data_IF_208410450892
#
_entry.id   IF_208410450892
#
_cell.length_a   1.000
_cell.length_b   1.000
_cell.length_c   1.000
_cell.angle_alpha   90.00
_cell.angle_beta   90.00
_cell.angle_gamma   90.00
#
_symmetry.space_group_name_H-M   'P 1'
#
loop_
_entity.id
_entity.type
_entity.pdbx_description
1 polymer ?
#
# COMPACT_ATOMS: atom_id res chain seq x y z
N UNK A 1 0.55 -10.71 37.72
CA UNK A 1 0.95 -11.53 36.84
C UNK A 1 -0.17 -12.18 36.23
N UNK A 2 -1.09 -11.75 35.03
CA UNK A 2 -2.26 -12.55 34.40
C UNK A 2 -1.20 -13.87 33.76
N UNK A 3 -1.37 -15.08 34.61
CA UNK A 3 -1.31 -16.19 33.70
C UNK A 3 -2.07 -16.21 32.47
N UNK A 4 -0.56 -16.27 31.45
CA UNK A 4 -1.42 -17.21 30.38
C UNK A 4 -1.83 -18.22 30.40
N UNK A 5 -2.77 -17.81 30.05
CA UNK A 5 -4.03 -19.21 29.86
C UNK A 5 -3.45 -20.51 29.62
N UNK A 6 -2.81 -21.53 29.53
CA UNK A 6 -2.81 -22.68 28.85
C UNK A 6 -3.59 -23.15 27.89
N UNK A 7 -3.85 -22.75 26.45
CA UNK A 7 -5.08 -23.43 26.11
C UNK A 7 -5.61 -22.59 25.16
N UNK A 8 -5.42 -21.25 25.56
CA UNK A 8 -6.16 -20.18 24.50
C UNK A 8 -5.66 -20.34 23.22
N UNK A 9 -6.13 -20.25 22.10
CA UNK A 9 -6.34 -19.68 20.18
C UNK A 9 -6.17 -18.44 20.31
N UNK A 10 -6.73 -17.72 21.23
CA UNK A 10 -6.39 -16.19 21.01
C UNK A 10 -4.71 -15.74 20.48
N UNK A 11 -4.22 -15.15 19.37
CA UNK A 11 -3.00 -14.15 19.72
C UNK A 11 -3.43 -12.90 20.93
N UNK A 12 -2.28 -12.96 22.04
CA UNK A 12 -1.90 -12.46 22.93
C UNK A 12 -1.36 -10.87 22.35
N UNK A 13 -2.34 -9.75 22.17
CA UNK A 13 -2.19 -8.52 21.91
C UNK A 13 -1.57 -7.92 22.81
N UNK A 14 -0.37 -7.92 23.55
CA UNK A 14 0.34 -7.53 24.77
C UNK A 14 2.43 -7.52 23.89
N UNK A 15 2.82 -6.60 24.77
CA UNK A 15 4.22 -6.50 24.64
C UNK A 15 5.11 -7.86 25.49
N UNK A 16 5.76 -8.60 24.56
CA UNK A 16 6.54 -9.55 25.84
C UNK A 16 8.14 -9.06 25.19
N UNK A 17 8.79 -9.83 26.22
CA UNK A 17 10.10 -9.14 26.13
C UNK A 17 11.26 -10.45 26.76
N UNK A 18 11.88 -10.47 25.66
CA UNK A 18 13.08 -11.77 26.14
C UNK A 18 14.54 -11.49 25.86
N UNK A 19 15.66 -11.56 26.78
CA UNK A 19 16.77 -11.70 25.93
C UNK A 19 17.25 -12.93 24.90
N UNK A 20 17.97 -12.40 23.33
CA UNK A 20 18.24 -13.19 22.78
C UNK A 20 19.99 -12.74 22.96
N UNK A 21 20.22 -14.34 22.11
CA UNK A 21 21.88 -14.26 21.87
C UNK A 21 21.84 -13.93 20.14
N UNK A 22 22.17 -12.67 19.76
CA UNK A 22 22.18 -12.36 18.80
C UNK A 22 22.81 -13.15 17.85
N UNK A 23 23.74 -13.89 17.66
CA UNK A 23 24.36 -14.97 16.94
C UNK A 23 23.68 -16.28 16.70
N UNK A 24 23.36 -16.69 17.72
CA UNK A 24 22.12 -18.01 17.73
C UNK A 24 21.14 -17.48 17.13
N UNK A 25 20.88 -16.38 17.37
CA UNK A 25 19.06 -16.04 17.56
C UNK A 25 18.05 -16.42 18.12
N UNK A 26 19.10 -17.28 19.47
CA UNK A 26 18.16 -18.50 20.38
C UNK A 26 17.35 -16.98 21.77
N UNK A 27 16.18 -17.75 21.72
CA UNK A 27 15.57 -17.44 22.83
C UNK A 27 16.13 -17.30 24.03
N UNK A 28 17.09 -16.77 25.68
CA UNK A 28 17.59 -16.67 26.78
C UNK A 28 16.76 -16.82 27.97
N UNK A 29 15.75 -16.02 28.07
CA UNK A 29 14.93 -15.96 28.75
C UNK A 29 13.44 -15.94 28.45
N UNK A 30 12.59 -17.11 28.96
CA UNK A 30 11.23 -16.81 28.97
C UNK A 30 10.98 -15.46 28.81
N UNK A 31 9.37 -15.42 27.74
CA UNK A 31 8.69 -14.05 27.24
C UNK A 31 7.94 -13.30 28.51
N UNK A 32 8.45 -12.21 29.25
CA UNK A 32 8.10 -11.47 29.90
C UNK A 32 7.08 -10.18 29.44
N UNK A 33 5.89 -10.03 29.78
CA UNK A 33 4.87 -9.60 29.54
C UNK A 33 5.31 -8.40 30.31
N UNK A 34 5.40 -6.98 29.53
CA UNK A 34 5.84 -5.49 30.03
C UNK A 34 4.56 -4.75 29.91
N UNK A 35 3.76 -5.15 29.01
CA UNK A 35 2.23 -3.98 28.33
C UNK A 35 1.51 -4.76 27.76
N UNK A 36 -0.38 -4.70 28.38
CA UNK A 36 -1.04 -5.06 28.31
C UNK A 36 -1.70 -3.34 27.35
N UNK A 37 -2.50 -3.57 26.43
CA UNK A 37 -3.16 -2.29 25.76
C UNK A 37 -4.67 -2.44 26.48
N UNK A 38 -4.95 -1.17 27.15
CA UNK A 38 -6.73 -1.74 27.35
C UNK A 38 -7.11 -1.26 26.12
N UNK A 39 -6.32 -0.64 25.07
CA UNK A 39 -7.06 -0.16 23.49
C UNK A 39 -7.24 -2.15 22.47
N UNK A 40 -6.99 -2.90 23.62
CA UNK A 40 -7.31 -4.22 22.99
C UNK A 40 -5.97 -4.63 22.00
N UNK A 41 -4.81 -3.72 21.45
CA UNK A 41 -4.17 -3.76 20.51
C UNK A 41 -2.90 -3.52 21.22
N UNK A 42 -2.06 -3.96 21.36
CA UNK A 42 -0.50 -3.39 21.69
C UNK A 42 0.43 -4.04 20.42
N UNK A 43 0.82 -3.53 19.96
CA UNK A 43 2.14 -3.37 19.01
C UNK A 43 3.19 -3.02 18.30
N UNK A 44 4.29 -2.68 17.46
CA UNK A 44 5.25 -2.31 17.30
C UNK A 44 6.10 -1.80 18.59
N UNK A 45 6.25 -2.39 19.09
CA UNK A 45 7.09 -2.00 20.29
C UNK A 45 8.56 -1.75 20.16
N UNK A 46 9.14 -0.67 20.33
CA UNK A 46 10.35 0.25 20.64
C UNK A 46 10.94 0.61 22.05
N UNK A 47 11.79 -0.38 22.36
CA UNK A 47 12.62 0.08 23.50
C UNK A 47 13.85 1.38 23.28
N UNK A 48 13.88 2.48 23.50
CA UNK A 48 15.02 3.41 23.33
C UNK A 48 15.85 3.87 24.34
N UNK A 49 17.03 4.12 25.09
CA UNK A 49 17.64 4.46 26.09
C UNK A 49 18.22 5.78 26.02
N UNK A 50 17.69 6.95 26.45
CA UNK A 50 18.00 8.22 26.91
C UNK A 50 18.10 8.94 27.99
N UNK A 51 19.19 9.63 28.52
CA UNK A 51 19.92 9.96 29.80
C UNK A 51 19.72 8.92 30.82
N UNK A 52 18.92 8.59 31.73
CA UNK A 52 18.30 8.03 32.54
C UNK A 52 17.11 6.69 32.41
N UNK A 53 17.00 7.30 31.52
CA UNK A 53 15.10 5.93 30.95
C UNK A 53 15.70 5.26 30.04
N UNK A 54 14.54 3.77 30.14
CA UNK A 54 14.22 3.35 28.92
C UNK A 54 12.51 4.04 28.45
N UNK A 55 12.55 4.12 27.45
CA UNK A 55 11.54 4.57 26.87
C UNK A 55 10.61 3.33 26.18
N UNK A 56 9.37 3.04 26.70
CA UNK A 56 9.28 2.10 25.63
C UNK A 56 7.49 2.35 24.79
N UNK A 57 8.20 3.03 23.27
CA UNK A 57 7.17 2.97 22.33
C UNK A 57 6.24 1.72 22.06
N UNK A 58 4.74 2.30 21.55
CA UNK A 58 4.23 0.91 21.72
C UNK A 58 2.85 1.64 20.68
N UNK A 59 2.41 1.19 19.51
CA UNK A 59 0.84 1.10 18.65
C UNK A 59 0.05 0.61 19.38
N UNK A 60 -0.90 1.62 19.62
CA UNK A 60 -2.54 0.85 20.53
C UNK A 60 -3.49 0.70 19.37
N UNK A 61 -4.93 0.14 19.65
CA UNK A 61 -5.34 0.00 18.80
C UNK A 61 -6.02 -0.35 17.53
N UNK A 62 -4.64 -1.18 17.15
CA UNK A 62 -4.70 -1.97 16.05
C UNK A 62 -4.35 -0.76 14.34
N UNK A 63 -4.11 -0.92 13.71
CA UNK A 63 -3.63 -0.43 12.62
C UNK A 63 -4.82 0.67 11.97
N UNK A 64 -5.97 0.74 12.28
CA UNK A 64 -7.41 0.97 12.03
C UNK A 64 -7.72 2.65 12.28
N UNK A 65 -9.08 2.90 11.94
CA UNK A 65 -9.53 3.98 12.90
C UNK A 65 -9.04 4.28 14.40
N UNK A 66 -8.45 3.49 14.92
CA UNK A 66 -8.21 3.55 16.56
C UNK A 66 -6.98 3.31 16.79
N UNK A 67 -6.09 3.52 15.56
CA UNK A 67 -4.73 3.40 15.69
C UNK A 67 -3.97 4.56 16.43
N UNK A 68 -3.51 5.00 17.78
CA UNK A 68 -2.57 5.53 18.23
C UNK A 68 -1.58 5.09 18.69
N UNK A 69 -0.45 6.24 19.01
CA UNK A 69 0.74 6.18 19.74
C UNK A 69 1.11 6.16 21.25
N UNK A 70 1.81 5.43 22.01
CA UNK A 70 1.82 5.53 23.17
C UNK A 70 3.62 5.62 23.76
N UNK A 71 4.07 6.09 24.26
CA UNK A 71 5.28 5.90 25.45
C UNK A 71 4.87 6.07 26.91
N UNK A 72 6.00 5.14 27.42
CA UNK A 72 6.14 4.78 28.57
C UNK A 72 7.57 4.82 29.08
N UNK A 73 8.22 5.36 30.36
CA UNK A 73 9.16 5.16 30.64
C UNK A 73 9.84 3.88 32.31
N UNK A 74 11.01 4.07 32.20
CA UNK A 74 11.42 3.61 33.10
C UNK A 74 13.12 3.51 33.56
N UNK A 75 13.57 3.87 34.46
CA UNK A 75 14.72 4.50 35.42
C UNK A 75 15.58 3.28 35.54
N UNK A 76 14.58 1.89 35.92
CA UNK A 76 15.29 0.63 36.25
C UNK A 76 15.98 -0.20 35.39
N UNK A 77 15.07 -0.34 34.26
CA UNK A 77 15.45 -1.35 33.16
C UNK A 77 14.71 -1.24 31.99
N UNK A 78 14.65 -2.23 30.71
CA UNK A 78 14.26 -2.67 29.91
C UNK A 78 12.73 -3.35 30.28
N UNK A 79 12.95 -4.00 31.08
CA UNK A 79 11.66 -5.12 32.13
C UNK A 79 10.71 -4.01 32.68
N UNK A 80 10.81 -2.63 32.98
CA UNK A 80 10.14 -1.92 34.20
C UNK A 80 10.40 -1.89 35.34
N UNK A 81 9.30 -1.53 36.04
CA UNK A 81 8.11 -0.95 35.60
C UNK A 81 8.00 0.34 34.86
N UNK A 82 7.04 0.56 34.47
CA UNK A 82 6.86 1.30 33.01
C UNK A 82 5.78 2.23 33.81
N UNK A 83 6.26 3.53 33.95
CA UNK A 83 5.15 4.57 33.97
C UNK A 83 5.28 5.24 32.64
N UNK A 84 3.89 6.15 32.74
CA UNK A 84 2.89 6.42 31.54
C UNK A 84 2.54 7.96 31.92
N UNK A 85 2.11 8.86 30.38
CA UNK A 85 1.63 9.98 31.26
C UNK A 85 0.57 9.74 31.17
N UNK A 86 -0.91 8.93 31.50
CA UNK A 86 -2.39 8.38 31.46
C UNK A 86 -2.83 9.20 30.20
N UNK A 87 -2.66 9.37 28.80
CA UNK A 87 -2.85 9.25 27.70
C UNK A 87 -1.86 9.20 26.18
N UNK A 88 -2.41 8.88 25.57
CA UNK A 88 -1.68 8.63 24.12
C UNK A 88 -0.70 10.04 24.22
N UNK A 89 0.46 9.42 23.28
CA UNK A 89 0.97 10.33 23.08
C UNK A 89 0.91 11.24 22.04
N UNK A 90 0.14 10.33 20.68
CA UNK A 90 -0.74 11.08 19.75
C UNK A 90 -1.96 10.03 19.29
N UNK A 91 -3.28 10.91 19.09
CA UNK A 91 -4.10 10.13 18.56
C UNK A 91 -4.80 10.79 17.39
N UNK A 92 -4.51 10.69 15.93
CA UNK A 92 -5.23 12.18 14.61
C UNK A 92 -6.71 12.19 14.87
N UNK A 93 -6.69 11.35 14.98
CA UNK A 93 -8.59 10.73 14.53
C UNK A 93 -9.12 11.05 13.29
N UNK A 94 -10.47 10.09 13.07
CA UNK A 94 -10.98 9.97 11.23
C UNK A 94 -11.25 11.45 10.65
N UNK A 95 -11.26 12.14 11.05
CA UNK A 95 -11.99 13.65 10.81
C UNK A 95 -10.38 14.36 10.24
N UNK A 96 -9.49 14.07 10.29
CA UNK A 96 -7.87 14.22 9.80
C UNK A 96 -7.66 13.87 8.48
N UNK A 97 -7.06 15.02 7.76
CA UNK A 97 -6.57 14.34 6.08
C UNK A 97 -5.25 13.56 6.60
N UNK A 98 -4.74 13.32 7.71
CA UNK A 98 -3.91 11.71 7.67
C UNK A 98 -3.83 11.58 8.78
N UNK A 99 -4.55 10.09 8.51
CA UNK A 99 -5.00 9.53 9.75
C UNK A 99 -4.72 7.89 10.09
N UNK A 100 -4.75 7.15 10.81
CA UNK A 100 -4.38 5.87 11.43
C UNK A 100 -2.43 6.36 11.74
N UNK A 101 -2.12 7.31 12.03
CA UNK A 101 -1.32 7.63 12.46
C UNK A 101 -0.36 6.94 13.97
N UNK A 102 0.60 5.90 13.78
CA UNK A 102 1.27 5.38 14.62
C UNK A 102 1.96 4.42 14.48
N UNK A 103 2.55 2.38 14.90
CA UNK A 103 3.72 2.17 15.06
C UNK A 103 5.18 2.94 14.36
N UNK A 104 5.46 3.70 14.80
CA UNK A 104 6.18 4.50 15.28
C UNK A 104 7.94 4.41 15.59
N UNK A 105 9.26 4.76 15.22
CA UNK A 105 10.12 4.67 15.25
C UNK A 105 11.45 6.28 15.75
N UNK A 106 11.94 6.04 16.43
CA UNK A 106 12.50 7.39 16.88
C UNK A 106 13.91 7.32 16.84
N UNK A 107 14.75 8.06 16.22
CA UNK A 107 15.90 8.14 15.99
C UNK A 107 16.46 9.58 16.09
N UNK A 108 17.91 9.80 16.78
CA UNK A 108 18.49 10.92 16.78
C UNK A 108 19.12 11.21 15.69
N UNK A 109 19.56 12.65 15.03
CA UNK A 109 20.35 12.61 13.97
C UNK A 109 22.07 12.89 14.45
N UNK A 110 22.90 13.39 13.20
CA UNK A 110 24.15 13.37 13.59
C UNK A 110 24.18 14.57 14.59
N UNK A 111 23.62 15.04 14.62
CA UNK A 111 23.18 16.89 15.70
C UNK A 111 22.75 16.71 16.44
N UNK A 112 22.05 15.44 17.18
CA UNK A 112 21.24 15.63 18.04
C UNK A 112 20.05 15.99 18.16
N UNK A 113 19.42 16.32 16.66
CA UNK A 113 18.11 16.62 16.71
C UNK A 113 17.24 15.07 16.92
N UNK A 114 16.68 14.85 17.64
CA UNK A 114 15.37 13.72 17.24
C UNK A 114 13.97 14.04 16.55
N UNK A 115 14.29 13.06 15.44
CA UNK A 115 13.00 12.59 14.95
C UNK A 115 12.39 11.40 15.06
N UNK A 116 10.87 11.16 14.25
CA UNK A 116 10.19 10.14 14.43
C UNK A 116 9.92 9.75 13.27
N UNK A 117 10.14 8.28 12.71
CA UNK A 117 8.66 7.76 11.45
C UNK A 117 8.10 7.41 11.86
N UNK A 118 6.98 7.38 11.07
CA UNK A 118 5.64 6.57 11.99
C UNK A 118 4.40 5.97 10.18
N UNK A 119 3.76 5.56 10.48
CA UNK A 119 3.07 5.04 9.42
C UNK A 119 1.60 5.83 9.14
N UNK A 120 1.16 6.43 8.27
CA UNK A 120 -0.38 6.71 8.65
C UNK A 120 -1.13 6.45 7.27
N UNK A 121 -2.49 7.10 6.95
CA UNK A 121 -2.76 7.07 5.58
C UNK A 121 -3.25 7.96 5.19
N UNK A 122 -3.87 8.72 3.83
CA UNK A 122 -4.34 9.83 3.43
C UNK A 122 -5.83 9.63 2.65
N UNK A 123 -6.77 9.59 3.70
CA UNK A 123 -7.92 9.41 2.62
C UNK A 123 -8.75 10.56 1.22
N UNK A 124 -9.04 10.36 0.73
CA UNK A 124 -9.93 10.63 -0.22
C UNK A 124 -11.53 11.14 0.40
N UNK A 125 -12.20 12.42 0.26
CA UNK A 125 -13.07 12.93 0.40
C UNK A 125 -13.93 12.86 -0.41
N UNK A 126 -15.00 11.85 -0.34
CA UNK A 126 -16.56 11.76 -1.44
C UNK A 126 -17.50 12.16 -1.14
N UNK A 127 -18.30 12.55 -0.91
CA UNK A 127 -19.88 13.21 -0.76
C UNK A 127 -19.39 13.80 0.76
N UNK A 128 -18.23 14.60 1.13
CA UNK A 128 -18.35 14.71 2.26
C UNK A 128 -17.40 14.47 3.68
N UNK A 129 -17.13 13.06 3.19
CA UNK A 129 -17.03 11.50 3.79
C UNK A 129 -15.61 11.04 3.62
N UNK A 130 -14.48 10.69 3.86
CA UNK A 130 -13.29 9.81 4.34
C UNK A 130 -13.69 8.78 3.77
N UNK A 131 -13.27 8.29 2.28
CA UNK A 131 -13.39 6.96 2.37
C UNK A 131 -12.31 6.24 2.60
N UNK A 132 -12.22 4.77 2.18
CA UNK A 132 -11.30 4.03 2.36
C UNK A 132 -9.72 4.44 1.51
N UNK A 133 -8.64 4.40 2.13
CA UNK A 133 -7.46 4.93 1.70
C UNK A 133 -7.07 3.77 0.90
N UNK A 134 -7.05 4.31 -0.32
CA UNK A 134 -6.02 3.34 -1.87
C UNK A 134 -4.96 3.11 -1.77
N UNK A 135 -4.43 4.20 -1.45
CA UNK A 135 -2.71 4.06 -1.22
C UNK A 135 -2.25 3.16 -0.28
N UNK A 136 -2.66 2.52 0.39
CA UNK A 136 -2.47 1.83 1.71
C UNK A 136 -1.54 2.91 2.97
N UNK A 137 -1.15 2.30 3.83
CA UNK A 137 -0.14 2.84 4.76
C UNK A 137 1.03 3.45 4.29
N UNK A 138 1.18 4.87 4.67
CA UNK A 138 2.07 5.61 3.84
C UNK A 138 3.09 6.15 5.00
N UNK A 139 4.69 6.56 5.06
CA UNK A 139 5.36 7.10 5.92
C UNK A 139 5.81 8.76 6.16
N UNK A 140 5.30 8.84 7.28
CA UNK A 140 5.59 10.28 7.47
C UNK A 140 6.66 10.54 8.76
N UNK A 141 7.65 11.69 8.59
CA UNK A 141 8.29 11.85 9.00
C UNK A 141 8.05 13.34 9.93
N UNK A 142 8.56 13.03 11.81
CA UNK A 142 8.34 14.53 12.15
C UNK A 142 9.45 15.00 13.33
N UNK A 143 9.27 15.90 13.63
CA UNK A 143 10.44 16.13 14.92
C UNK A 143 9.91 16.23 16.06
N UNK A 144 10.91 15.55 17.05
CA UNK A 144 10.91 15.19 18.45
C UNK A 144 11.70 15.93 18.94
N UNK A 145 10.76 16.88 20.32
CA UNK A 145 11.18 17.81 21.12
C UNK A 145 11.20 17.18 21.89
N UNK A 146 12.07 17.38 23.62
CA UNK A 146 11.92 16.73 24.57
C UNK A 146 11.82 17.50 25.79
N UNK A 147 10.69 17.48 26.47
CA UNK A 147 10.82 18.24 27.72
C UNK A 147 10.22 17.62 29.16
N UNK A 148 10.61 18.16 30.23
CA UNK A 148 10.90 17.36 31.17
C UNK A 148 11.44 15.61 31.43
N UNK A 149 12.38 15.68 30.35
CA UNK A 149 12.22 13.74 30.16
C UNK A 149 11.65 13.02 29.82
N UNK A 150 10.60 14.19 28.98
CA UNK A 150 9.42 13.17 28.12
C UNK A 150 9.56 13.80 26.47
N UNK A 151 8.88 13.00 25.58
CA UNK A 151 9.03 13.50 24.35
C UNK A 151 7.64 13.80 23.66
N UNK A 152 8.12 15.02 22.90
CA UNK A 152 7.02 16.12 22.55
C UNK A 152 6.97 15.81 21.25
N UNK A 153 5.99 15.00 20.40
CA UNK A 153 5.99 14.69 18.76
C UNK A 153 5.35 16.13 18.41
N UNK A 154 5.87 16.20 16.98
CA UNK A 154 5.42 17.44 16.27
C UNK A 154 4.92 18.73 16.58
N UNK A 155 5.48 19.22 17.99
CA UNK A 155 4.58 20.24 18.53
C UNK A 155 3.74 20.38 19.42
N UNK A 156 3.03 19.11 19.77
CA UNK A 156 2.27 18.18 20.76
C UNK A 156 1.06 18.42 19.47
N UNK A 157 0.91 18.75 18.16
CA UNK A 157 -0.06 18.34 17.46
C UNK A 157 -0.16 17.80 16.16
N UNK A 158 -1.14 16.99 15.87
CA UNK A 158 -1.78 16.20 15.12
C UNK A 158 -0.45 16.50 13.89
N UNK A 159 -0.34 14.84 13.34
CA UNK A 159 0.54 14.95 12.07
C UNK A 159 -0.06 15.06 10.64
N UNK A 160 0.25 15.96 10.14
CA UNK A 160 -0.39 16.63 9.17
C UNK A 160 0.42 16.14 7.78
N UNK A 161 0.25 16.21 6.53
CA UNK A 161 0.76 16.52 5.12
C UNK A 161 2.06 17.32 4.98
N UNK A 162 1.79 18.49 5.75
CA UNK A 162 3.01 18.90 5.74
C UNK A 162 3.47 19.18 7.51
N UNK A 163 4.85 18.50 7.79
CA UNK A 163 5.50 18.64 9.08
C UNK A 163 6.65 19.16 8.57
N UNK A 164 7.60 19.58 9.59
CA UNK A 164 8.88 19.78 9.84
C UNK A 164 10.01 18.82 8.93
N UNK A 165 10.84 18.70 8.44
CA UNK A 165 11.49 17.28 7.64
C UNK A 165 13.15 18.10 7.93
N UNK A 166 13.82 17.00 7.76
CA UNK A 166 15.08 17.26 7.72
C UNK A 166 15.79 18.42 6.85
N UNK A 167 16.79 18.69 7.78
CA UNK A 167 17.57 19.75 6.62
C UNK A 167 18.22 18.84 5.37
N UNK A 168 18.89 19.08 4.55
CA UNK A 168 19.45 17.83 3.72
C UNK A 168 19.19 17.19 3.48
N UNK A 169 17.68 17.36 2.78
CA UNK A 169 17.47 15.67 2.31
C UNK A 169 17.33 15.73 0.60
N UNK A 170 17.53 14.55 0.07
CA UNK A 170 17.27 14.40 -1.74
C UNK A 170 16.01 14.73 -1.51
N UNK A 171 15.85 15.68 -2.50
CA UNK A 171 13.62 15.56 -2.97
C UNK A 171 13.65 14.58 -3.83
N UNK A 172 12.69 13.74 -3.21
CA UNK A 172 12.11 13.01 -4.61
C UNK A 172 12.31 13.48 -6.09
N UNK A 173 12.58 12.75 -7.05
CA UNK A 173 12.58 13.13 -8.42
C UNK A 173 11.64 13.77 -9.03
N UNK A 174 11.30 15.35 -9.21
CA UNK A 174 10.37 15.82 -9.77
C UNK A 174 10.02 15.20 -11.23
N UNK A 175 8.69 15.58 -12.03
CA UNK A 175 8.75 15.61 -13.61
C UNK A 175 9.34 16.64 -14.24
N UNK A 176 10.34 15.32 -15.24
CA UNK A 176 11.00 16.38 -16.24
C UNK A 176 10.24 17.10 -17.18
N UNK A 177 11.02 17.78 -18.25
CA UNK A 177 10.33 19.04 -18.99
C UNK A 177 9.15 18.48 -19.87
N UNK A 178 8.87 17.33 -19.97
CA UNK A 178 7.65 16.45 -20.67
C UNK A 178 6.44 15.77 -19.76
N UNK A 179 6.52 16.02 -18.68
CA UNK A 179 5.70 15.51 -17.21
C UNK A 179 6.02 14.40 -17.00
N UNK A 180 6.79 13.57 -17.26
CA UNK A 180 7.23 12.27 -16.98
C UNK A 180 8.47 12.38 -15.93
N UNK A 181 7.92 11.54 -14.42
CA UNK A 181 8.51 11.23 -13.41
C UNK A 181 9.09 10.17 -13.04
N UNK A 182 8.75 9.43 -14.05
CA UNK A 182 9.39 8.32 -14.07
C UNK A 182 9.69 7.47 -15.84
N UNK A 183 10.56 6.54 -16.13
CA UNK A 183 10.64 5.81 -16.65
C UNK A 183 11.36 4.64 -16.41
N UNK A 184 10.90 3.46 -16.74
CA UNK A 184 12.36 2.06 -16.41
C UNK A 184 13.02 2.18 -17.72
N UNK A 185 14.17 1.79 -16.72
CA UNK A 185 15.59 1.96 -17.83
C UNK A 185 15.70 0.41 -18.90
N UNK A 186 14.83 0.17 -19.41
CA UNK A 186 15.23 -1.42 -20.21
C UNK A 186 16.55 -1.48 -21.16
N UNK A 187 17.71 -1.03 -20.94
CA UNK A 187 18.90 -1.34 -21.39
C UNK A 187 19.51 -1.81 -20.34
N UNK A 188 19.32 -2.30 -19.03
CA UNK A 188 19.75 -2.76 -18.06
C UNK A 188 19.86 -3.96 -18.49
N UNK A 189 20.64 -5.50 -17.56
CA UNK A 189 20.33 -6.56 -17.56
C UNK A 189 19.43 -7.13 -16.18
N UNK A 190 19.41 -5.86 -15.52
CA UNK A 190 18.35 -6.39 -14.23
C UNK A 190 17.16 -5.45 -14.04
N UNK A 191 16.50 -5.91 -13.26
CA UNK A 191 15.06 -4.76 -12.83
C UNK A 191 15.79 -3.96 -11.80
N UNK A 192 15.71 -2.49 -11.89
CA UNK A 192 15.95 -1.83 -10.89
C UNK A 192 15.38 -1.54 -9.69
N UNK A 193 15.95 -1.44 -8.53
CA UNK A 193 14.71 -1.35 -7.20
C UNK A 193 13.27 -0.66 -7.59
N UNK A 194 12.46 -1.14 -6.79
CA UNK A 194 10.74 -0.83 -7.02
C UNK A 194 10.27 -1.45 -7.84
N UNK A 195 10.76 -2.53 -8.22
CA UNK A 195 9.90 -4.09 -8.88
C UNK A 195 9.46 -4.38 -7.70
N UNK A 196 8.20 -5.46 -7.88
CA UNK A 196 8.10 -6.10 -7.14
C UNK A 196 6.92 -7.23 -7.59
N UNK A 197 7.14 -8.70 -7.42
CA UNK A 197 6.54 -9.65 -7.81
C UNK A 197 5.52 -10.26 -6.63
N UNK A 198 4.08 -11.11 -6.99
CA UNK A 198 3.21 -11.48 -6.34
C UNK A 198 3.57 -12.59 -5.81
N UNK A 199 4.07 -12.69 -4.37
CA UNK A 199 4.63 -13.66 -4.04
C UNK A 199 6.38 -14.25 -4.87
N UNK A 200 6.31 -15.36 -4.30
CA UNK A 200 8.00 -16.24 -4.88
C UNK A 200 7.59 -16.54 -6.48
N UNK A 201 8.21 -16.56 -7.23
CA UNK A 201 8.24 -17.34 -8.38
C UNK A 201 9.11 -18.53 -8.24
N UNK A 202 8.38 -19.36 -8.49
CA UNK A 202 9.56 -20.69 -8.70
C UNK A 202 10.38 -20.66 -9.97
N UNK A 203 10.18 -20.08 -10.77
CA UNK A 203 10.70 -19.86 -12.03
C UNK A 203 10.97 -18.39 -12.08
N UNK A 204 12.19 -17.74 -12.89
CA UNK A 204 11.98 -15.93 -13.56
C UNK A 204 10.70 -15.91 -14.53
N UNK A 205 10.12 -15.17 -14.13
CA UNK A 205 8.95 -14.74 -15.19
C UNK A 205 9.43 -13.70 -16.20
N UNK A 206 10.32 -13.16 -16.30
CA UNK A 206 11.03 -11.38 -17.08
C UNK A 206 12.41 -12.23 -17.46
N UNK A 207 12.82 -11.37 -18.34
CA UNK A 207 14.07 -10.91 -19.42
C UNK A 207 14.06 -10.12 -19.57
N UNK A 208 15.52 -9.11 -19.72
CA UNK A 208 15.86 -7.64 -19.94
C UNK A 208 16.98 -8.04 -21.18
N UNK A 209 17.71 -9.24 -21.25
CA UNK A 209 18.54 -9.04 -22.21
C UNK A 209 18.14 -10.60 -22.98
N UNK A 210 17.37 -11.19 -23.42
CA UNK A 210 16.56 -12.11 -24.32
C UNK A 210 16.25 -11.31 -25.36
N UNK A 211 15.60 -10.30 -25.27
CA UNK A 211 16.06 -8.92 -26.40
C UNK A 211 16.31 -7.81 -25.55
N UNK A 212 17.25 -6.91 -25.60
CA UNK A 212 17.49 -5.77 -25.44
C UNK A 212 16.93 -4.41 -26.07
N UNK A 213 16.80 -3.96 -24.95
CA UNK A 213 15.55 -2.48 -25.05
C UNK A 213 14.30 -3.01 -24.61
N UNK A 214 14.16 -4.05 -24.63
CA UNK A 214 12.40 -4.73 -24.22
C UNK A 214 12.49 -5.28 -22.58
N UNK A 215 11.22 -5.10 -22.14
CA UNK A 215 11.07 -6.05 -20.86
C UNK A 215 10.23 -7.18 -21.70
N UNK A 216 10.74 -8.68 -21.31
CA UNK A 216 10.01 -9.29 -21.62
C UNK A 216 9.19 -10.07 -20.65
N UNK A 217 8.50 -10.53 -20.68
CA UNK A 217 7.29 -11.09 -19.57
C UNK A 217 6.69 -12.61 -19.68
N UNK A 218 7.03 -13.84 -19.11
CA UNK A 218 7.05 -14.95 -19.70
C UNK A 218 5.32 -15.25 -18.87
N UNK A 219 4.66 -15.28 -19.25
CA UNK A 219 3.33 -16.11 -18.87
C UNK A 219 3.17 -17.07 -18.52
N UNK A 220 2.64 -17.86 -17.13
CA UNK A 220 2.57 -19.10 -16.64
C UNK A 220 0.99 -19.37 -16.79
N UNK A 221 0.71 -20.57 -15.60
CA UNK A 221 -0.19 -20.77 -15.40
C UNK A 221 -1.50 -20.10 -14.62
N UNK A 222 -0.69 -19.56 -13.45
CA UNK A 222 -1.31 -19.25 -13.23
C UNK A 222 -2.04 -17.55 -12.84
N UNK A 223 -3.34 -16.96 -13.32
CA UNK A 223 -4.19 -15.38 -13.55
C UNK A 223 -4.08 -14.71 -12.40
N UNK A 224 -4.20 -13.71 -12.60
CA UNK A 224 -3.99 -12.39 -11.22
C UNK A 224 -5.03 -12.47 -9.96
N UNK A 225 -6.25 -13.44 -10.10
CA UNK A 225 -6.58 -13.98 -9.11
C UNK A 225 -6.08 -15.36 -8.32
N UNK A 226 -5.03 -15.74 -8.95
CA UNK A 226 -4.59 -17.00 -8.48
C UNK A 226 -3.84 -16.87 -6.95
N UNK A 227 -4.03 -17.27 -5.93
CA UNK A 227 -2.75 -17.26 -4.44
C UNK A 227 -1.41 -17.76 -4.84
N UNK A 228 -1.08 -18.36 -6.10
CA UNK A 228 0.12 -18.08 -6.29
C UNK A 228 0.75 -17.37 -7.18
N UNK A 229 2.11 -17.56 -8.00
CA UNK A 229 2.88 -16.27 -8.41
C UNK A 229 2.22 -16.49 -9.52
N UNK A 230 1.18 -15.14 -9.94
CA UNK A 230 1.55 -14.89 -11.65
C UNK A 230 2.22 -14.21 -12.31
N UNK A 231 2.42 -14.36 -13.66
CA UNK A 231 3.74 -13.75 -14.32
C UNK A 231 3.59 -12.38 -14.34
N UNK A 232 3.61 -11.45 -13.30
CA UNK A 232 3.20 -9.79 -12.81
C UNK A 232 4.54 -9.62 -12.53
N UNK A 233 4.79 -8.15 -12.85
CA UNK A 233 5.70 -7.00 -12.51
C UNK A 233 4.81 -5.99 -11.71
N UNK A 234 5.10 -5.61 -10.38
CA UNK A 234 4.27 -4.10 -10.10
C UNK A 234 5.20 -3.42 -9.70
N UNK A 235 4.56 -2.39 -9.72
CA UNK A 235 5.50 -1.37 -8.82
C UNK A 235 4.40 -0.37 -8.18
N UNK A 236 4.68 0.33 -6.68
CA UNK A 236 3.38 1.03 -5.51
C UNK A 236 2.75 1.77 -6.77
N UNK A 237 1.76 2.57 -6.60
CA UNK A 237 1.32 3.88 -6.43
C UNK A 237 1.45 4.97 -5.97
N UNK A 238 2.27 5.50 -5.99
CA UNK A 238 2.66 7.06 -5.09
C UNK A 238 1.40 7.93 -5.03
N UNK A 239 1.01 8.23 -5.78
CA UNK A 239 -0.10 9.78 -6.13
C UNK A 239 -1.53 9.51 -6.92
N UNK A 240 -2.62 10.05 -6.26
CA UNK A 240 -3.96 9.63 -6.42
C UNK A 240 -4.17 10.06 -7.78
N UNK A 241 -3.71 11.13 -8.50
CA UNK A 241 -3.50 11.38 -9.99
C UNK A 241 -1.82 11.23 -10.66
N UNK A 242 -2.27 10.07 -11.18
CA UNK A 242 -1.05 9.37 -11.96
C UNK A 242 -1.31 8.90 -13.41
N UNK A 243 -0.57 8.73 -14.63
CA UNK A 243 -0.67 8.59 -15.24
C UNK A 243 0.41 6.89 -16.19
N UNK A 244 0.14 5.83 -15.77
CA UNK A 244 0.93 4.71 -16.49
C UNK A 244 0.92 4.33 -18.26
N UNK A 245 2.02 4.17 -18.38
CA UNK A 245 1.99 3.38 -19.96
C UNK A 245 3.03 2.87 -20.01
N UNK A 246 2.08 1.49 -20.86
CA UNK A 246 3.57 1.17 -21.36
C UNK A 246 2.69 0.62 -22.73
N UNK A 247 4.36 0.36 -23.68
CA UNK A 247 4.30 -0.16 -24.83
C UNK A 247 4.43 -1.45 -24.92
N UNK A 248 3.51 -2.51 -25.41
CA UNK A 248 3.54 -4.19 -25.58
C UNK A 248 4.01 -4.70 -27.29
N UNK A 249 4.14 -5.91 -27.70
CA UNK A 249 4.16 -6.49 -28.50
C UNK A 249 3.74 -7.91 -27.84
N UNK A 250 2.49 -8.19 -28.21
CA UNK A 250 1.77 -9.44 -28.06
C UNK A 250 0.69 -9.52 -28.81
N UNK A 251 1.35 -10.83 -29.32
CA UNK A 251 0.52 -11.82 -30.77
C UNK A 251 0.11 -13.14 -29.43
N UNK A 252 -1.65 -13.29 -28.91
CA UNK A 252 -1.76 -14.54 -28.38
C UNK A 252 -2.14 -15.59 -29.50
N UNK A 253 -1.76 -16.28 -29.70
CA UNK A 253 -1.88 -17.88 -30.26
C UNK A 253 -3.31 -18.70 -29.83
N UNK A 254 -3.78 -18.84 -28.33
CA UNK A 254 -4.95 -19.39 -28.36
C UNK A 254 -5.74 -18.83 -27.00
N UNK A 255 -6.81 -18.79 -27.34
CA UNK A 255 -7.71 -18.58 -26.41
C UNK A 255 -7.04 -18.93 -24.80
N UNK A 256 -6.90 -17.88 -23.85
CA UNK A 256 -6.64 -17.47 -22.50
C UNK A 256 -4.85 -17.28 -22.56
N UNK A 257 -4.85 -17.02 -23.63
CA UNK A 257 -3.49 -16.60 -23.59
C UNK A 257 -3.57 -14.67 -23.28
N UNK A 258 -3.12 -13.50 -22.52
CA UNK A 258 -3.44 -12.67 -22.31
C UNK A 258 -2.28 -11.97 -21.62
N UNK A 259 -1.88 -10.83 -21.90
CA UNK A 259 -1.13 -9.62 -21.64
C UNK A 259 -1.36 -8.53 -21.53
N UNK A 260 -1.46 -7.44 -20.57
CA UNK A 260 -1.70 -6.02 -20.32
C UNK A 260 -1.11 -5.53 -19.07
N UNK A 261 -1.89 -4.34 -18.80
CA UNK A 261 -1.78 -3.00 -17.68
C UNK A 261 -2.67 -4.04 -16.81
N UNK A 262 -2.30 -3.49 -15.87
CA UNK A 262 -3.29 -3.87 -14.39
C UNK A 262 -3.24 -3.51 -13.18
N UNK A 263 -4.25 -2.64 -12.48
CA UNK A 263 -4.46 -2.27 -11.35
C UNK A 263 -4.41 -3.19 -10.26
N UNK A 264 -4.12 -3.50 -9.42
CA UNK A 264 -3.89 -4.35 -8.56
C UNK A 264 -3.84 -4.04 -6.81
N UNK A 265 -4.58 -4.39 -6.15
CA UNK A 265 -4.80 -4.44 -4.82
C UNK A 265 -4.72 -5.64 -4.09
N UNK A 266 -5.88 -6.57 -4.66
CA UNK A 266 -5.28 -8.09 -4.26
C UNK A 266 -5.84 -9.16 -5.24
N UNK A 267 -5.66 -10.21 -5.04
CA UNK A 267 -6.08 -11.18 -5.76
C UNK A 267 -7.76 -11.13 -5.69
N UNK A 268 -8.51 -10.15 -4.92
CA UNK A 268 -10.12 -10.17 -5.09
C UNK A 268 -10.55 -9.16 -5.40
N UNK A 269 -9.57 -7.90 -5.55
CA UNK A 269 -9.46 -7.00 -6.54
C UNK A 269 -8.48 -6.44 -7.18
N UNK A 270 -9.19 -6.09 -8.52
CA UNK A 270 -7.82 -5.74 -9.75
C UNK A 270 -8.56 -5.04 -10.53
N UNK A 271 -8.26 -4.18 -11.35
CA UNK A 271 -8.50 -3.95 -12.85
C UNK A 271 -7.43 -4.20 -14.11
N UNK A 272 -8.08 -4.78 -15.08
CA UNK A 272 -7.28 -5.08 -16.51
C UNK A 272 -7.40 -4.55 -17.36
N UNK A 273 -6.13 -3.90 -18.07
CA UNK A 273 -6.63 -3.59 -19.68
C UNK A 273 -5.60 -4.46 -20.56
N UNK A 274 -5.70 -5.18 -20.97
CA UNK A 274 -4.91 -6.14 -21.83
C UNK A 274 -5.20 -6.27 -23.71
N UNK A 275 -4.33 -7.65 -23.94
CA UNK A 275 -4.86 -8.03 -25.41
C UNK A 275 -5.01 -9.44 -24.98
N UNK A 276 -6.11 -10.05 -25.66
CA UNK A 276 -5.71 -11.33 -25.35
C UNK A 276 -6.38 -12.01 -26.41
N UNK A 277 -6.26 -13.73 -26.80
CA UNK A 277 -6.93 -14.40 -27.98
C UNK A 277 -8.37 -14.87 -27.20
N UNK A 278 -9.62 -14.56 -27.87
CA UNK A 278 -11.00 -14.17 -27.96
C UNK A 278 -11.58 -15.42 -28.45
N UNK A 279 -11.90 -16.21 -28.84
CA UNK A 279 -12.81 -16.92 -29.48
C UNK A 279 -14.32 -16.47 -29.54
N UNK A 280 -14.86 -16.13 -30.91
CA UNK A 280 -15.75 -15.86 -30.82
C UNK A 280 -17.06 -16.79 -30.22
N UNK A 281 -18.40 -16.69 -30.57
CA UNK A 281 -19.21 -17.46 -29.97
C UNK A 281 -19.65 -18.69 -31.21
N UNK A 282 -19.07 -18.16 -32.62
CA UNK A 282 -19.57 -18.97 -33.63
C UNK A 282 -18.68 -20.33 -34.36
N UNK A 283 -17.50 -20.38 -33.47
CA UNK A 283 -16.51 -21.50 -33.26
C UNK A 283 -15.59 -21.04 -34.20
N UNK A 284 -14.77 -19.87 -34.76
CA UNK A 284 -14.01 -19.27 -35.35
C UNK A 284 -12.93 -19.36 -34.59
N UNK A 285 -11.60 -19.19 -35.45
CA UNK A 285 -10.35 -18.86 -34.74
C UNK A 285 -10.10 -17.59 -33.66
N UNK A 286 -9.37 -18.22 -32.51
CA UNK A 286 -9.33 -17.05 -32.07
C UNK A 286 -8.57 -16.06 -32.50
N UNK A 287 -8.95 -14.90 -31.93
CA UNK A 287 -8.58 -13.38 -32.58
C UNK A 287 -8.36 -12.38 -31.33
N UNK A 288 -6.98 -11.82 -31.15
CA UNK A 288 -6.37 -11.10 -30.82
C UNK A 288 -7.41 -9.88 -30.47
N UNK A 289 -8.29 -9.68 -28.90
CA UNK A 289 -8.75 -8.64 -28.82
C UNK A 289 -8.30 -7.44 -27.50
N UNK A 290 -9.02 -6.49 -27.58
CA UNK A 290 -8.69 -5.77 -26.26
C UNK A 290 -9.59 -6.12 -25.50
N UNK A 291 -9.21 -6.56 -23.74
CA UNK A 291 -10.25 -6.88 -22.81
C UNK A 291 -9.91 -6.06 -21.65
N UNK A 292 -10.89 -5.95 -21.18
CA UNK A 292 -10.97 -5.06 -19.61
C UNK A 292 -11.49 -5.78 -18.78
N UNK A 293 -11.09 -5.84 -17.75
CA UNK A 293 -11.85 -6.46 -16.48
C UNK A 293 -11.86 -5.29 -15.28
N UNK A 294 -12.80 -5.33 -14.91
CA UNK A 294 -13.51 -4.07 -13.60
C UNK A 294 -13.97 -4.80 -12.80
N UNK A 295 -13.17 -4.35 -10.98
CA UNK A 295 -14.31 -5.29 -10.06
C UNK A 295 -15.74 -4.44 -9.95
N UNK A 296 -16.19 -5.55 -9.51
CA UNK A 296 -18.05 -5.33 -9.70
C UNK A 296 -18.46 -4.92 -8.01
N UNK A 297 -17.73 -4.84 -7.08
CA UNK A 297 -18.00 -5.00 -5.80
C UNK A 297 -18.16 -6.32 -4.94
N UNK A 298 -18.34 -6.97 -5.79
CA UNK A 298 -18.16 -8.77 -5.07
C UNK A 298 -17.27 -9.35 -5.30
N UNK A 299 -16.70 -10.33 -4.01
CA UNK A 299 -15.71 -10.71 -4.03
C UNK A 299 -15.61 -11.82 -5.31
N UNK A 300 -14.45 -12.08 -5.89
CA UNK A 300 -14.03 -12.63 -7.02
C UNK A 300 -15.43 -12.45 -8.33
N UNK A 301 -15.80 -11.52 -8.37
CA UNK A 301 -16.30 -11.31 -10.05
C UNK A 301 -15.97 -9.87 -10.33
N UNK A 302 -15.79 -10.33 -11.39
CA UNK A 302 -14.88 -8.96 -12.59
C UNK A 302 -16.46 -9.05 -13.59
N UNK A 303 -16.17 -7.79 -13.83
CA UNK A 303 -17.23 -7.15 -15.24
C UNK A 303 -16.30 -7.39 -16.25
N UNK A 304 -16.63 -8.50 -17.62
CA UNK A 304 -15.50 -8.62 -18.42
C UNK A 304 -16.03 -7.94 -19.81
N UNK A 305 -14.97 -6.70 -20.08
CA UNK A 305 -15.60 -5.99 -21.24
C UNK A 305 -14.87 -6.13 -22.74
N UNK A 306 -15.25 -6.18 -23.83
CA UNK A 306 -14.64 -5.58 -25.31
C UNK A 306 -15.15 -4.81 -26.00
N UNK A 307 -14.33 -3.72 -25.59
CA UNK A 307 -14.00 -2.61 -25.82
C UNK A 307 -14.37 -2.65 -27.73
N UNK A 308 -14.92 -1.57 -28.53
CA UNK A 308 -14.39 -2.01 -29.82
C UNK A 308 -13.26 -1.32 -30.29
N UNK A 309 -13.48 -1.03 -31.61
CA UNK A 309 -11.89 -1.01 -32.08
C UNK A 309 -11.86 1.06 -32.56
N UNK A 310 -12.37 1.38 -31.77
CA UNK A 310 -12.25 3.24 -31.84
C UNK A 310 -11.12 3.59 -30.99
N UNK A 311 -10.53 3.10 -29.78
CA UNK A 311 -9.38 3.26 -28.73
C UNK A 311 -8.32 2.72 -29.49
N UNK A 312 -8.09 2.98 -31.16
CA UNK A 312 -6.39 2.21 -31.41
C UNK A 312 -5.99 3.22 -31.93
N UNK A 313 -4.93 3.39 -31.98
CA UNK A 313 -3.76 3.78 -32.73
C UNK A 313 -2.82 2.72 -33.34
N UNK A 314 -3.58 2.09 -34.05
CA UNK A 314 -2.96 1.21 -34.97
C UNK A 314 -1.89 1.86 -35.78
N UNK A 315 -0.64 1.63 -35.82
CA UNK A 315 0.32 1.74 -36.63
C UNK A 315 0.98 0.23 -37.48
N UNK A 316 0.74 -0.37 -38.68
CA UNK A 316 1.13 -1.06 -39.40
C UNK A 316 1.50 -2.30 -38.83
N UNK A 317 1.36 -3.63 -38.69
CA UNK A 317 1.83 -4.92 -38.02
C UNK A 317 2.54 -4.86 -36.89
N UNK A 318 2.27 -4.15 -35.81
CA UNK A 318 2.40 -4.28 -34.65
C UNK A 318 1.48 -3.59 -34.07
N UNK A 319 0.59 -4.54 -33.31
CA UNK A 319 -0.49 -4.01 -32.14
C UNK A 319 0.54 -3.08 -31.41
N UNK A 320 0.35 -1.58 -31.20
CA UNK A 320 1.21 -0.82 -30.00
C UNK A 320 -0.07 -0.56 -29.21
N UNK A 321 -0.18 -1.47 -28.08
CA UNK A 321 -1.49 -0.54 -26.90
C UNK A 321 -0.57 0.54 -25.93
N UNK A 322 -0.87 2.24 -26.76
CA UNK A 322 -0.83 3.55 -25.78
C UNK A 322 -2.19 3.84 -24.82
N UNK A 323 -1.90 3.31 -24.20
CA UNK A 323 -2.92 4.11 -22.99
C UNK A 323 -2.37 5.57 -22.59
N UNK A 324 -2.85 6.39 -23.64
CA UNK A 324 -2.59 8.03 -22.86
C UNK A 324 -4.09 8.31 -22.29
N UNK A 325 -3.65 8.45 -20.83
CA UNK A 325 -4.79 9.02 -19.78
C UNK A 325 -4.38 10.66 -20.56
N UNK A 326 -4.99 11.52 -21.77
CA UNK A 326 -4.99 12.67 -21.76
C UNK A 326 -6.35 13.37 -21.83
N UNK A 327 -6.63 14.36 -20.70
CA UNK A 327 -8.21 14.91 -21.34
C UNK A 327 -7.34 16.33 -22.77
N UNK A 328 -7.60 16.04 -23.30
CA UNK A 328 -7.57 17.42 -24.14
C UNK A 328 -8.72 18.02 -24.15
N UNK A 329 -9.79 19.05 -23.73
CA UNK A 329 -9.98 20.05 -24.34
C UNK A 329 -10.64 20.74 -23.19
N UNK A 330 -11.16 21.91 -23.51
CA UNK A 330 -11.74 23.16 -22.43
C UNK A 330 -12.41 23.49 -22.34
N UNK A 331 -12.48 24.48 -21.32
CA UNK A 331 -14.12 24.64 -20.58
C UNK A 331 -15.41 24.53 -22.04
N UNK A 332 -16.34 24.31 -21.28
CA UNK A 332 -17.62 24.14 -21.56
C UNK A 332 -18.01 23.15 -22.47
N UNK A 333 -18.57 22.02 -21.93
CA UNK A 333 -20.35 21.38 -21.78
C UNK A 333 -19.82 20.12 -20.80
N UNK A 334 -21.06 19.79 -20.06
CA UNK A 334 -21.35 18.67 -19.24
C UNK A 334 -21.63 17.77 -20.13
N UNK A 335 -21.00 16.65 -19.89
CA UNK A 335 -21.20 14.99 -19.91
C UNK A 335 -19.79 14.34 -19.39
N UNK A 336 -20.35 14.18 -18.13
CA UNK A 336 -18.84 13.22 -17.46
C UNK A 336 -19.11 11.73 -17.08
N UNK A 337 -18.30 11.02 -18.16
CA UNK A 337 -18.41 9.45 -17.37
C UNK A 337 -17.26 9.28 -16.70
N UNK A 338 -17.54 8.83 -15.39
CA UNK A 338 -16.33 8.67 -14.31
C UNK A 338 -16.81 7.15 -13.76
N UNK A 339 -15.58 6.74 -13.83
CA UNK A 339 -15.59 5.52 -13.05
C UNK A 339 -15.82 5.59 -11.70
N UNK A 340 -16.69 5.80 -11.38
CA UNK A 340 -17.21 5.92 -9.21
C UNK A 340 -16.99 4.06 -9.19
N UNK A 341 -16.53 3.88 -7.91
CA UNK A 341 -16.77 2.61 -7.42
C UNK A 341 -17.90 3.28 -6.42
N UNK A 342 -19.20 1.76 -6.50
CA UNK A 342 -19.98 2.08 -5.73
C UNK A 342 -20.54 2.06 -4.60
N UNK A 343 -21.46 2.71 -3.84
CA UNK A 343 -22.01 2.89 -2.54
C UNK A 343 -23.29 2.54 -2.84
N UNK A 344 -23.86 1.61 -2.74
CA UNK A 344 -25.61 0.89 -2.19
C UNK A 344 -26.43 1.91 -1.88
N UNK A 345 -28.01 1.66 -1.95
CA UNK A 345 -29.08 1.68 -1.84
C UNK A 345 -30.08 2.24 -0.80
N UNK A 346 -31.30 2.91 -0.92
CA UNK A 346 -31.79 3.51 0.16
C UNK A 346 -33.42 3.59 -0.13
N UNK A 347 -34.66 3.25 0.32
CA UNK A 347 -35.47 2.37 0.24
C UNK A 347 -36.90 2.66 -0.24
N UNK A 348 -37.52 2.57 -0.53
CA UNK A 348 -39.31 2.55 -0.53
C UNK A 348 -39.66 2.63 -2.05
N UNK A 349 -41.05 2.22 -2.73
CA UNK A 349 -42.18 1.66 -1.80
C UNK A 349 -42.68 0.86 -2.29
N UNK A 350 -43.92 -0.03 -1.80
CA UNK A 350 -44.69 -0.70 -2.43
C UNK A 350 -45.33 0.00 -2.61
N UNK A 351 -46.10 -0.66 -4.25
CA UNK A 351 -47.93 -0.82 -3.90
C UNK A 351 -48.66 -1.70 -3.88
N UNK A 352 -49.53 -2.03 -3.42
CA UNK A 352 -50.42 -3.19 -3.01
C UNK A 352 -50.98 -3.46 -4.70
N UNK A 353 -52.07 -4.80 -4.42
CA UNK A 353 -53.11 -5.04 -5.26
C UNK A 353 -52.53 -6.01 -6.51
N UNK A 354 -53.12 -7.30 -6.86
CA UNK A 354 -54.19 -7.47 -6.49
C UNK A 354 -53.57 -9.57 -5.99
#
# INVERSE_FOLDING_TARGET
MSKRTPGLKMKDFAIHISEIDITTGRTLTPPQVIRESPHGIAEGSHIVRKGRYYYLFTAEGGTEAGHQEWVFRSDIGPYGPWEGQGQALWYNGPEEEVQRTGHCDIFEDGDGRWWAVMLGVRPVKSEGKYIEPQMGRETFLVRVDWVDDWPIFNQGRNITLRTVGREHVQKAPVANAVGVRWRADLSKSSLELGWYHKNTPIKPCYSLTERPGYLRLFGNCFDLNSPESPAMLLRKQTSYNESFRAEMIFKPSRAGYESGITVWWSQYSYATIGIAAVREDDGSLAVPKIVTREPTGKVSELKVQRPGASTLVAVANDYRLVTRFFDPRPQHARDWTWITMCSWPSPRSRPNTR
#
